data_IF_557690866406
#
_entry.id   IF_557690866406
#
_cell.length_a   1.000
_cell.length_b   1.000
_cell.length_c   1.000
_cell.angle_alpha   90.00
_cell.angle_beta   90.00
_cell.angle_gamma   90.00
#
_symmetry.space_group_name_H-M   'P 1'
#
loop_
_entity.id
_entity.type
_entity.pdbx_description
1 polymer ?
#
# COMPACT_ATOMS: atom_id res chain seq x y z
N UNK A 1 -24.65 -9.71 19.21
CA UNK A 1 -24.57 -8.31 18.59
C UNK A 1 -23.62 -7.41 19.01
N UNK A 2 -22.12 -8.01 19.08
CA UNK A 2 -20.60 -7.26 19.08
C UNK A 2 -20.74 -5.76 18.71
N UNK A 3 -20.90 -4.69 19.35
CA UNK A 3 -20.46 -3.28 18.70
C UNK A 3 -18.53 -3.59 18.58
N UNK A 4 -17.95 -3.86 17.87
CA UNK A 4 -16.93 -3.60 18.03
C UNK A 4 -16.59 -1.76 17.74
N UNK A 5 -16.09 -1.78 19.28
CA UNK A 5 -15.35 -0.32 19.28
C UNK A 5 -14.19 0.07 18.62
N UNK A 6 -14.52 1.14 17.69
CA UNK A 6 -13.43 1.75 16.42
C UNK A 6 -12.00 2.11 17.10
N UNK A 7 -11.15 2.19 17.58
CA UNK A 7 -10.16 2.71 18.01
C UNK A 7 -9.37 3.11 16.72
N UNK A 8 -9.66 4.28 16.12
CA UNK A 8 -9.44 5.21 15.18
C UNK A 8 -8.21 6.25 15.99
N UNK A 9 -7.04 5.57 16.19
CA UNK A 9 -6.15 6.63 16.70
C UNK A 9 -5.61 7.18 15.17
N UNK A 10 -6.33 8.78 15.15
CA UNK A 10 -6.48 9.33 13.91
C UNK A 10 -5.16 10.45 14.95
N UNK A 11 -3.93 10.01 15.05
CA UNK A 11 -2.56 11.35 14.91
C UNK A 11 -3.01 12.49 13.86
N UNK A 12 -3.46 13.00 14.55
CA UNK A 12 -4.56 14.21 13.47
C UNK A 12 -3.44 15.09 12.96
N UNK A 13 -1.79 15.32 13.59
CA UNK A 13 -0.81 15.91 13.30
C UNK A 13 0.26 15.15 12.30
N UNK A 14 -0.22 13.91 11.77
CA UNK A 14 0.68 12.87 11.16
C UNK A 14 -0.25 12.64 10.43
N UNK A 15 0.33 12.61 8.64
CA UNK A 15 -1.04 12.25 7.70
C UNK A 15 -0.96 10.69 7.07
N UNK A 16 -1.12 9.80 8.87
CA UNK A 16 -0.83 8.11 8.83
C UNK A 16 -2.29 7.83 9.29
N UNK A 17 -3.05 6.90 8.47
CA UNK A 17 -4.37 6.49 9.30
C UNK A 17 -4.18 5.14 8.79
N UNK A 18 -4.42 4.80 10.26
CA UNK A 18 -4.60 3.37 9.92
C UNK A 18 -5.79 2.34 10.41
N UNK A 19 -6.01 1.03 9.85
CA UNK A 19 -7.05 0.93 9.85
C UNK A 19 -7.16 -0.91 9.58
N UNK A 20 -8.20 -1.91 10.28
CA UNK A 20 -8.09 -3.25 9.87
C UNK A 20 -8.68 -3.31 8.61
N UNK A 21 -8.02 -4.79 8.35
CA UNK A 21 -8.39 -4.79 6.35
C UNK A 21 -10.19 -5.45 6.18
N UNK A 22 -10.70 -5.49 7.26
CA UNK A 22 -12.17 -5.22 7.56
C UNK A 22 -12.78 -3.77 7.48
N UNK A 23 -12.35 -3.29 7.44
CA UNK A 23 -12.62 -1.10 7.62
C UNK A 23 -13.17 -0.94 6.83
N UNK A 24 -14.34 -0.06 6.77
CA UNK A 24 -14.28 0.76 5.07
C UNK A 24 -13.12 2.19 5.08
N UNK A 25 -12.54 2.08 5.79
CA UNK A 25 -11.62 3.31 6.38
C UNK A 25 -10.59 3.40 4.68
N UNK A 26 -9.97 2.70 4.01
CA UNK A 26 -9.76 3.27 2.65
C UNK A 26 -10.11 4.04 1.77
N UNK A 27 -11.78 3.38 1.48
CA UNK A 27 -12.31 4.37 0.23
C UNK A 27 -12.87 5.86 1.07
N UNK A 28 -13.06 6.06 2.33
CA UNK A 28 -13.25 7.08 2.41
C UNK A 28 -12.06 7.73 2.67
N UNK A 29 -10.47 7.62 3.27
CA UNK A 29 -9.59 8.17 2.63
C UNK A 29 -8.85 8.31 1.11
N UNK A 30 -9.35 7.14 0.83
CA UNK A 30 -9.52 8.02 -0.96
C UNK A 30 -10.12 8.89 -1.11
N UNK A 31 -11.86 9.10 -0.98
CA UNK A 31 -12.38 9.91 -1.33
C UNK A 31 -11.90 11.40 -1.09
N UNK A 32 -11.21 11.28 0.23
CA UNK A 32 -10.91 12.72 1.10
C UNK A 32 -9.79 13.37 -0.22
N UNK A 33 -8.70 13.15 -0.55
CA UNK A 33 -7.93 13.28 -0.86
C UNK A 33 -8.14 13.50 -2.82
N UNK A 34 -9.06 13.54 -3.01
CA UNK A 34 -8.96 13.45 -4.38
C UNK A 34 -8.23 12.72 -5.02
N UNK A 35 -8.13 11.57 -4.95
CA UNK A 35 -6.86 10.68 -5.13
C UNK A 35 -6.87 10.22 -6.42
N UNK A 36 -5.88 10.34 -6.86
CA UNK A 36 -5.57 9.69 -8.95
C UNK A 36 -4.92 8.11 -8.67
N UNK A 37 -3.68 8.30 -8.03
CA UNK A 37 -2.91 6.97 -7.84
C UNK A 37 -2.32 6.81 -6.51
N UNK A 38 -2.48 5.23 -6.28
CA UNK A 38 -2.73 4.71 -4.91
C UNK A 38 -1.79 3.97 -5.08
N UNK A 39 -0.31 4.24 -4.74
CA UNK A 39 1.20 3.04 -3.90
C UNK A 39 0.64 1.97 -3.14
N UNK A 40 0.86 1.03 -3.55
CA UNK A 40 0.62 -0.22 -2.48
C UNK A 40 2.54 -0.93 -2.65
N UNK A 41 3.13 -0.47 -1.92
CA UNK A 41 4.51 -1.55 -1.40
C UNK A 41 4.10 -2.37 -0.87
N UNK A 42 4.97 -3.92 -1.66
CA UNK A 42 4.79 -5.17 -0.87
C UNK A 42 6.35 -5.93 -1.29
N UNK A 43 6.07 -6.47 -0.34
CA UNK A 43 7.59 -7.66 -0.44
C UNK A 43 7.43 -9.31 0.22
N UNK A 44 8.39 -9.91 0.47
CA UNK A 44 8.12 -11.22 0.94
C UNK A 44 7.23 -11.51 2.42
N UNK A 45 7.26 -10.59 3.03
CA UNK A 45 6.76 -10.36 4.63
C UNK A 45 5.89 -9.72 4.43
N UNK A 46 4.95 -9.21 3.48
CA UNK A 46 3.59 -8.62 3.32
C UNK A 46 3.06 -9.77 2.13
N UNK A 47 2.24 -10.65 2.58
CA UNK A 47 1.71 -11.15 0.99
C UNK A 47 0.56 -10.78 0.85
N UNK A 48 0.18 -10.45 -0.82
CA UNK A 48 -0.86 -9.27 -1.22
C UNK A 48 -2.02 -9.99 -0.73
N UNK A 49 -2.44 -10.82 -0.60
CA UNK A 49 -3.80 -11.38 -0.31
C UNK A 49 -4.87 -10.61 0.04
N UNK A 50 -4.85 -10.32 1.82
CA UNK A 50 -5.72 -9.29 2.31
C UNK A 50 -5.83 -7.91 1.82
N UNK A 51 -4.53 -7.27 2.10
CA UNK A 51 -4.28 -5.90 1.69
C UNK A 51 -4.73 -5.59 0.42
N UNK A 52 -4.21 -6.34 -0.42
CA UNK A 52 -4.73 -6.18 -2.26
C UNK A 52 -6.30 -5.85 -2.31
N UNK A 53 -6.67 -6.99 -1.98
CA UNK A 53 -8.01 -7.04 -2.04
C UNK A 53 -8.70 -5.79 -1.47
N UNK A 54 -8.74 -5.47 -0.03
CA UNK A 54 -8.89 -3.86 -0.16
C UNK A 54 -8.69 -2.72 -1.34
N UNK A 55 -7.53 -2.87 -0.99
CA UNK A 55 -6.91 -1.67 -2.12
C UNK A 55 -7.57 -1.82 -3.47
N UNK A 56 -7.51 -2.96 -3.96
CA UNK A 56 -8.55 -2.82 -5.09
C UNK A 56 -9.72 -2.60 -5.05
N UNK A 57 -10.45 -3.09 -4.20
CA UNK A 57 -12.22 -2.41 -3.92
C UNK A 57 -11.91 -1.62 -3.70
N UNK A 58 -11.21 -0.56 -3.02
CA UNK A 58 -11.17 0.90 -3.14
C UNK A 58 -10.77 1.78 -4.31
N UNK A 59 -9.82 1.21 -4.96
CA UNK A 59 -9.21 1.73 -6.26
C UNK A 59 -10.84 1.61 -7.16
N UNK A 60 -11.32 0.55 -7.33
CA UNK A 60 -12.34 0.29 -7.97
C UNK A 60 -13.83 1.02 -7.98
N UNK A 61 -14.21 1.22 -6.48
CA UNK A 61 -14.76 2.19 -5.68
C UNK A 61 -14.66 3.62 -6.10
N UNK A 62 -13.59 3.94 -6.52
CA UNK A 62 -13.27 5.30 -6.48
C UNK A 62 -12.43 5.75 -7.57
N UNK A 63 -12.07 5.03 -8.83
CA UNK A 63 -11.86 5.18 -9.79
C UNK A 63 -10.30 5.52 -9.83
N UNK A 64 -9.64 5.02 -9.21
CA UNK A 64 -8.11 5.18 -8.98
C UNK A 64 -7.04 4.60 -9.66
N UNK A 65 -6.26 4.88 -10.14
CA UNK A 65 -5.02 3.78 -10.23
C UNK A 65 -4.42 3.25 -9.44
N UNK A 66 -3.70 2.09 -9.12
CA UNK A 66 -3.32 1.71 -8.23
C UNK A 66 -1.86 0.64 -9.01
N UNK A 67 -0.88 0.89 -8.19
CA UNK A 67 0.11 0.86 -8.60
C UNK A 67 1.08 -0.42 -7.31
N UNK A 68 1.06 -1.08 -7.97
CA UNK A 68 1.49 -2.42 -6.70
C UNK A 68 3.30 -2.58 -7.06
N UNK A 69 4.16 -1.95 -5.83
CA UNK A 69 5.16 -1.94 -5.65
C UNK A 69 6.36 -3.32 -5.32
N UNK A 70 6.92 -3.84 -6.13
CA UNK A 70 7.95 -4.95 -5.20
C UNK A 70 8.83 -4.08 -4.93
N UNK A 71 9.64 -4.34 -3.96
CA UNK A 71 10.78 -3.47 -3.60
C UNK A 71 11.80 -5.39 -3.39
N UNK A 72 12.76 -4.63 -3.77
CA UNK A 72 13.83 -5.87 -3.88
C UNK A 72 15.13 -5.46 -2.90
N UNK A 73 16.08 -6.00 -2.42
CA UNK A 73 17.47 -5.92 -1.94
C UNK A 73 18.58 -5.68 -2.35
N UNK A 74 18.20 -6.80 -3.72
CA UNK A 74 19.10 -7.02 -4.71
C UNK A 74 18.67 -6.76 -6.26
N UNK A 75 19.27 -6.45 -6.93
CA UNK A 75 18.83 -6.56 -8.57
C UNK A 75 18.81 -7.99 -9.28
N UNK A 76 20.02 -8.85 -8.65
CA UNK A 76 20.15 -10.16 -8.92
C UNK A 76 18.88 -11.09 -8.80
N UNK A 77 17.74 -10.31 -7.67
CA UNK A 77 16.84 -11.31 -7.70
C UNK A 77 15.88 -10.87 -8.40
N UNK A 78 16.28 -10.33 -9.78
CA UNK A 78 14.47 -9.66 -10.52
C UNK A 78 14.11 -11.26 -11.73
N UNK A 79 15.05 -12.39 -12.09
CA UNK A 79 14.89 -13.30 -12.90
C UNK A 79 13.88 -14.10 -12.25
N UNK A 80 13.74 -14.36 -11.11
CA UNK A 80 12.57 -15.37 -10.29
C UNK A 80 11.95 -14.67 -10.16
N UNK A 81 11.40 -12.76 -9.85
CA UNK A 81 10.77 -12.37 -9.82
C UNK A 81 9.73 -12.49 -10.76
N UNK A 82 10.35 -11.82 -11.88
CA UNK A 82 9.47 -11.75 -13.17
C UNK A 82 8.27 -12.73 -13.34
N UNK A 83 8.67 -13.90 -13.62
CA UNK A 83 7.49 -15.36 -13.30
C UNK A 83 6.62 -15.07 -12.17
N UNK A 84 7.20 -14.47 -11.12
CA UNK A 84 5.93 -14.30 -9.62
C UNK A 84 5.07 -12.99 -10.49
N UNK A 85 5.46 -11.92 -10.76
CA UNK A 85 5.25 -10.96 -11.42
C UNK A 85 4.23 -11.08 -12.36
N UNK A 86 4.34 -12.20 -13.60
CA UNK A 86 3.65 -12.44 -14.25
C UNK A 86 2.40 -13.07 -14.13
N UNK A 87 2.07 -14.05 -13.07
CA UNK A 87 1.38 -14.68 -12.85
C UNK A 87 0.52 -13.58 -11.77
N UNK A 88 1.18 -13.02 -11.20
CA UNK A 88 0.23 -12.00 -10.45
C UNK A 88 -0.60 -10.81 -11.45
N UNK A 89 0.15 -10.72 -12.62
CA UNK A 89 -0.07 -9.54 -13.41
C UNK A 89 -1.59 -10.40 -14.20
N UNK A 90 -1.69 -11.62 -14.72
CA UNK A 90 -2.54 -12.13 -15.45
C UNK A 90 -3.63 -12.35 -14.46
N UNK A 91 -3.70 -12.17 -12.99
CA UNK A 91 -4.38 -12.23 -12.13
C UNK A 91 -5.31 -11.27 -12.25
N UNK A 92 -4.57 -9.86 -12.09
CA UNK A 92 -4.81 -8.46 -11.33
C UNK A 92 -6.03 -8.24 -12.91
N UNK A 93 -5.43 -8.66 -14.23
CA UNK A 93 -5.83 -8.15 -15.37
C UNK A 93 -8.00 -8.44 -15.10
N UNK A 94 -8.33 -9.54 -14.39
CA UNK A 94 -9.51 -9.91 -14.08
C UNK A 94 -10.17 -9.17 -13.43
N UNK A 95 -9.61 -7.92 -12.68
CA UNK A 95 -10.28 -6.68 -11.92
C UNK A 95 -10.54 -5.46 -13.25
N UNK A 96 -11.63 -4.63 -13.05
CA UNK A 96 -12.21 -3.45 -13.67
C UNK A 96 -11.14 -2.39 -13.69
N UNK A 97 -9.97 -2.46 -12.72
CA UNK A 97 -9.23 -1.26 -12.46
C UNK A 97 -7.96 -0.78 -13.14
N UNK A 98 -7.11 -0.31 -13.30
CA UNK A 98 -5.87 -0.13 -14.13
C UNK A 98 -4.82 -0.43 -12.88
N UNK A 99 -4.28 -1.42 -12.79
CA UNK A 99 -3.25 -1.89 -12.10
C UNK A 99 -1.82 -1.64 -12.63
N UNK A 100 -1.09 -1.01 -12.44
CA UNK A 100 0.46 -1.17 -12.80
C UNK A 100 1.57 -1.92 -11.51
N UNK A 101 1.86 -3.10 -12.05
CA UNK A 101 3.22 -3.40 -11.67
C UNK A 101 4.33 -2.81 -11.72
N UNK A 102 4.90 -2.56 -10.81
CA UNK A 102 6.62 -1.95 -10.60
C UNK A 102 7.30 -2.96 -9.72
N UNK A 103 8.57 -2.40 -9.67
CA UNK A 103 9.84 -3.30 -9.15
C UNK A 103 10.36 -1.87 -9.13
N UNK A 104 11.38 -1.84 -7.49
CA UNK A 104 12.29 -0.90 -7.13
C UNK A 104 13.18 -1.56 -6.54
N UNK A 105 15.04 -0.99 -6.78
CA UNK A 105 15.54 -1.98 -6.23
C UNK A 105 16.37 -1.15 -4.76
N UNK A 106 16.47 -1.37 -3.84
CA UNK A 106 17.06 -0.25 -3.10
C UNK A 106 16.77 -0.48 -1.40
N UNK A 107 17.03 0.81 -0.91
CA UNK A 107 16.43 0.56 1.10
C UNK A 107 14.98 0.79 0.80
N UNK A 108 13.97 0.38 1.90
CA UNK A 108 12.41 0.41 1.52
C UNK A 108 11.78 1.58 1.57
N UNK A 109 12.40 2.34 2.59
CA UNK A 109 11.48 3.94 2.24
C UNK A 109 11.94 4.78 1.57
N UNK A 110 13.66 4.59 1.52
CA UNK A 110 13.65 5.52 0.03
C UNK A 110 13.44 5.35 -0.88
N UNK A 111 13.16 4.14 -1.20
CA UNK A 111 12.81 3.45 -2.75
C UNK A 111 11.25 3.87 -2.73
N UNK A 112 10.52 3.59 -1.84
CA UNK A 112 8.98 4.23 -2.11
C UNK A 112 8.59 5.83 -2.07
N UNK A 113 9.78 6.32 -1.33
CA UNK A 113 9.27 7.89 -1.62
C UNK A 113 9.71 8.27 -2.65
N UNK A 114 10.90 7.84 -3.35
CA UNK A 114 11.39 8.60 -4.52
C UNK A 114 10.62 8.18 -5.83
N UNK A 115 10.20 6.80 -5.58
CA UNK A 115 9.72 6.45 -6.53
C UNK A 115 7.71 6.79 -6.31
N UNK A 116 7.60 7.00 -5.22
CA UNK A 116 5.94 8.14 -5.06
C UNK A 116 5.73 9.31 -5.94
N UNK A 117 7.33 9.91 -5.60
CA UNK A 117 7.59 11.54 -5.70
C UNK A 117 7.53 11.00 -7.29
N UNK A 118 8.15 10.17 -8.28
CA UNK A 118 8.30 10.72 -9.68
C UNK A 118 7.22 10.04 -10.45
N UNK A 119 6.31 9.35 -9.63
CA UNK A 119 4.85 8.87 -10.49
C UNK A 119 3.46 9.53 -9.78
N UNK A 120 3.95 10.87 -9.03
CA UNK A 120 3.41 11.47 -8.53
C UNK A 120 1.56 10.92 -7.92
N UNK A 121 1.98 10.19 -6.53
CA UNK A 121 1.28 8.99 -5.77
C UNK A 121 0.70 10.28 -4.57
N UNK A 122 -0.30 9.99 -5.00
CA UNK A 122 -1.08 10.66 -3.91
C UNK A 122 -1.63 9.89 -2.64
N UNK A 123 -1.59 9.05 -2.56
CA UNK A 123 -1.37 7.73 -1.44
C UNK A 123 -0.85 6.88 -1.69
N UNK A 124 0.07 6.50 -0.51
CA UNK A 124 0.80 5.51 0.27
C UNK A 124 -0.04 3.97 0.94
N UNK A 125 -0.44 2.91 0.74
CA UNK A 125 -1.38 2.06 1.17
C UNK A 125 0.18 1.07 1.60
N UNK A 126 0.23 0.86 3.05
CA UNK A 126 1.62 0.18 3.56
C UNK A 126 0.28 -0.57 3.82
N UNK A 127 1.29 -2.06 4.46
CA UNK A 127 0.93 -3.23 5.01
C UNK A 127 1.17 -3.71 6.31
N UNK A 128 0.47 -4.16 7.61
CA UNK A 128 0.88 -4.42 8.67
C UNK A 128 0.90 -5.32 9.18
N UNK A 129 1.83 -6.23 8.92
CA UNK A 129 1.24 -7.78 9.39
C UNK A 129 1.46 -7.85 11.18
N UNK A 130 0.85 -8.35 12.03
CA UNK A 130 0.97 -8.57 13.42
C UNK A 130 2.06 -8.82 13.77
N UNK A 131 2.85 -9.17 13.58
CA UNK A 131 4.05 -9.96 13.55
C UNK A 131 5.34 -8.92 13.83
N UNK A 132 5.32 -7.58 12.46
CA UNK A 132 6.27 -6.36 12.31
C UNK A 132 5.01 -5.27 12.42
N UNK A 133 4.89 -5.43 13.15
CA UNK A 133 3.67 -3.95 13.24
C UNK A 133 4.78 -2.84 13.41
N UNK A 134 5.30 -2.69 14.63
CA UNK A 134 7.03 -1.87 14.70
C UNK A 134 7.40 -1.40 13.67
N UNK A 135 7.88 -2.27 12.87
CA UNK A 135 8.35 -2.21 11.53
C UNK A 135 7.67 -1.30 10.38
N UNK A 136 6.11 -1.91 10.43
CA UNK A 136 5.74 -1.00 9.91
C UNK A 136 5.23 0.55 9.72
N UNK A 137 4.95 0.55 11.29
CA UNK A 137 4.97 1.62 11.65
C UNK A 137 6.16 2.50 11.51
N UNK A 138 7.52 2.17 11.46
CA UNK A 138 8.77 2.62 11.45
C UNK A 138 9.24 3.30 10.42
N UNK A 139 8.72 2.20 9.31
CA UNK A 139 8.34 2.66 7.53
C UNK A 139 7.82 3.31 7.07
N UNK A 140 6.50 4.07 7.81
CA UNK A 140 6.07 4.59 7.90
C UNK A 140 6.41 6.18 8.37
N UNK A 141 6.99 6.13 9.83
CA UNK A 141 7.30 7.32 9.67
C UNK A 141 8.61 7.83 9.20
N UNK A 142 9.49 6.74 8.92
CA UNK A 142 10.61 7.13 7.82
C UNK A 142 9.99 7.49 6.07
N UNK A 143 9.37 7.15 5.85
CA UNK A 143 8.29 7.72 4.83
C UNK A 143 7.60 8.97 4.40
N UNK A 144 7.18 8.76 5.54
CA UNK A 144 6.24 10.63 5.76
C UNK A 144 7.53 11.87 6.21
N UNK A 145 9.03 11.21 7.00
CA UNK A 145 10.00 12.17 6.94
C UNK A 145 10.65 12.82 5.58
N UNK A 146 10.35 12.02 4.86
CA UNK A 146 11.29 12.09 3.08
C UNK A 146 10.03 12.74 2.54
N UNK A 147 8.67 11.98 2.24
CA UNK A 147 7.66 12.96 1.50
C UNK A 147 6.30 12.86 2.26
N UNK A 148 6.26 14.08 2.60
CA UNK A 148 4.75 14.63 3.00
C UNK A 148 3.71 13.85 2.18
N UNK A 149 3.10 12.71 2.08
CA UNK A 149 1.98 12.44 1.22
C UNK A 149 1.39 11.84 2.62
N UNK A 150 -0.20 11.63 1.99
CA UNK A 150 -1.20 10.95 2.74
C UNK A 150 -0.66 9.56 2.70
N UNK A 151 -1.10 9.01 3.91
CA UNK A 151 -0.72 7.37 3.65
C UNK A 151 -1.53 6.61 4.49
N UNK A 152 -1.86 5.70 4.42
CA UNK A 152 -2.74 4.39 4.98
C UNK A 152 -2.44 3.13 5.47
N UNK A 153 -2.09 2.53 6.40
CA UNK A 153 -1.82 1.34 7.17
C UNK A 153 -2.98 0.29 7.47
N UNK A 154 -2.76 -0.81 6.22
CA UNK A 154 -3.67 -1.49 6.83
C UNK A 154 -3.31 -2.78 7.48
N UNK A 155 -3.98 -3.28 8.28
CA UNK A 155 -3.82 -4.23 9.53
C UNK A 155 -4.32 -5.23 8.89
N UNK A 156 -3.42 -6.50 8.50
CA UNK A 156 -4.03 -7.76 8.69
C UNK A 156 -3.90 -8.54 9.69
N UNK A 157 -5.36 -9.43 10.08
CA UNK A 157 -5.89 -10.04 11.28
C UNK A 157 -5.35 -11.55 11.00
#
# INVERSE_FOLDING_TARGET
MFTATVESQVNQDVGVLFYTAEEAGLSTAVKQCDCKRMLVPFNDWCPPEGVFAVALDAAQKSDVQIILLRLLEDAAESEKLYAALRGLQAQLQQYPVEVVLATAVGPCPDCISDYARQQDVDLIVLCDNQADAAKSQEMAEAIQAQHPCQMVVIRDN
#
